data_IF_178328294469
#
_entry.id   IF_178328294469
#
_cell.length_a   1.000
_cell.length_b   1.000
_cell.length_c   1.000
_cell.angle_alpha   90.00
_cell.angle_beta   90.00
_cell.angle_gamma   90.00
#
_symmetry.space_group_name_H-M   'P 1'
#
loop_
_entity.id
_entity.type
_entity.pdbx_description
1 polymer ?
#
# COMPACT_ATOMS: atom_id res chain seq x y z
N UNK A 1 44.53 17.91 -8.18
CA UNK A 1 43.58 18.28 -7.57
C UNK A 1 42.33 17.05 -8.20
N UNK A 2 41.96 16.13 -7.11
CA UNK A 2 41.18 15.23 -7.64
C UNK A 2 39.60 15.80 -7.47
N UNK A 3 39.07 15.50 -8.50
CA UNK A 3 37.48 16.00 -8.74
C UNK A 3 36.76 14.74 -7.55
N UNK A 4 36.29 15.14 -6.75
CA UNK A 4 35.38 14.41 -5.69
C UNK A 4 34.29 13.67 -6.78
N UNK A 5 34.28 12.15 -7.46
CA UNK A 5 33.06 11.85 -7.44
C UNK A 5 31.77 11.86 -6.79
N UNK A 6 30.88 12.94 -6.88
CA UNK A 6 29.73 12.64 -7.09
C UNK A 6 29.35 11.27 -6.86
N UNK A 7 29.03 10.56 -5.74
CA UNK A 7 28.00 9.38 -5.60
C UNK A 7 26.46 9.65 -5.71
N UNK A 8 26.12 9.53 -7.22
CA UNK A 8 25.24 9.86 -7.93
C UNK A 8 24.09 8.78 -7.19
N UNK A 9 22.97 9.18 -6.31
CA UNK A 9 21.89 8.67 -5.85
C UNK A 9 21.25 7.43 -7.15
N UNK A 10 21.44 6.00 -7.04
CA UNK A 10 20.70 5.30 -7.72
C UNK A 10 19.45 5.48 -7.67
N UNK A 11 19.03 5.18 -9.20
CA UNK A 11 17.25 5.33 -9.11
C UNK A 11 16.55 4.10 -9.07
N UNK A 12 15.59 4.46 -8.14
CA UNK A 12 14.77 2.79 -8.55
C UNK A 12 14.15 2.38 -9.72
N UNK A 13 14.25 1.03 -9.54
CA UNK A 13 13.54 0.51 -10.59
C UNK A 13 12.48 1.19 -11.12
N UNK A 14 11.65 1.44 -12.27
CA UNK A 14 10.50 1.68 -13.19
C UNK A 14 9.54 1.03 -12.11
N UNK A 15 9.75 -0.37 -12.51
CA UNK A 15 8.27 -0.84 -11.63
C UNK A 15 7.99 -0.02 -10.54
N UNK A 16 8.80 0.04 -9.36
CA UNK A 16 8.56 0.53 -8.30
C UNK A 16 8.34 2.41 -8.21
N UNK A 17 8.53 3.08 -8.93
CA UNK A 17 8.48 4.63 -9.71
C UNK A 17 7.09 4.47 -9.99
N UNK A 18 6.56 3.50 -10.88
CA UNK A 18 5.26 3.35 -11.71
C UNK A 18 4.30 3.32 -10.48
N UNK A 19 4.59 2.02 -9.72
CA UNK A 19 3.67 1.60 -8.17
C UNK A 19 3.76 2.87 -7.48
N UNK A 20 4.44 3.66 -7.44
CA UNK A 20 4.70 4.32 -6.31
C UNK A 20 3.60 5.81 -6.59
N UNK A 21 4.13 6.35 -7.49
CA UNK A 21 3.44 7.37 -8.42
C UNK A 21 1.68 7.15 -8.67
N UNK A 22 1.53 6.06 -9.05
CA UNK A 22 0.54 5.61 -9.00
C UNK A 22 -0.41 5.17 -7.57
N UNK A 23 -0.31 5.13 -6.83
CA UNK A 23 -0.36 5.21 -5.30
C UNK A 23 -0.81 6.25 -4.63
N UNK A 24 0.37 7.14 -5.38
CA UNK A 24 0.30 8.57 -4.99
C UNK A 24 -1.19 9.43 -5.42
N UNK A 25 -1.24 8.61 -6.63
CA UNK A 25 -2.44 9.44 -7.23
C UNK A 25 -3.28 9.13 -6.99
N UNK A 26 -3.84 7.56 -6.79
CA UNK A 26 -4.89 6.73 -5.72
C UNK A 26 -5.17 7.84 -4.93
N UNK A 27 -4.23 7.83 -3.99
CA UNK A 27 -4.22 8.38 -2.47
C UNK A 27 -5.23 9.80 -2.66
N UNK A 28 -4.09 10.43 -3.97
CA UNK A 28 -4.23 11.90 -3.49
C UNK A 28 -5.98 12.30 -3.51
N UNK A 29 -6.49 11.61 -5.06
CA UNK A 29 -7.45 11.58 -5.63
C UNK A 29 -8.83 11.19 -4.27
N UNK A 30 -8.25 9.63 -4.17
CA UNK A 30 -9.83 9.32 -2.86
C UNK A 30 -9.85 10.64 -1.84
N UNK A 31 -8.09 11.16 -1.30
CA UNK A 31 -8.79 12.31 -0.40
C UNK A 31 -9.58 13.04 -1.09
N UNK A 32 -9.47 13.67 -1.93
CA UNK A 32 -9.42 14.27 -2.88
C UNK A 32 -11.71 14.66 -3.05
N UNK A 33 -11.65 13.07 -3.58
CA UNK A 33 -13.00 12.90 -3.81
C UNK A 33 -13.95 12.34 -2.28
N UNK A 34 -13.32 12.14 -1.49
CA UNK A 34 -14.14 12.44 0.03
C UNK A 34 -14.32 13.84 0.79
N UNK A 35 -13.22 14.72 0.49
CA UNK A 35 -13.75 16.35 1.01
C UNK A 35 -14.84 16.46 -0.12
N UNK A 36 -14.75 16.10 -1.62
CA UNK A 36 -15.88 16.88 -1.94
C UNK A 36 -17.05 16.10 -2.32
N UNK A 37 -17.46 14.97 -1.88
CA UNK A 37 -18.40 14.29 -1.98
C UNK A 37 -18.87 13.12 -0.67
N UNK A 38 -18.49 13.64 0.13
CA UNK A 38 -18.15 12.52 1.23
C UNK A 38 -20.01 12.74 2.04
N UNK A 39 -21.08 13.72 1.85
CA UNK A 39 -22.37 13.16 1.92
C UNK A 39 -23.01 12.77 0.96
N UNK A 40 -22.52 12.63 -0.50
CA UNK A 40 -23.16 11.94 -1.24
C UNK A 40 -22.92 10.39 -1.30
N UNK A 41 -21.69 9.98 -0.73
CA UNK A 41 -21.11 8.77 -0.48
C UNK A 41 -21.99 8.11 0.38
N UNK A 42 -22.03 9.07 1.49
CA UNK A 42 -22.88 9.06 3.07
C UNK A 42 -24.50 8.47 2.40
N UNK A 43 -24.98 9.65 1.88
CA UNK A 43 -26.46 9.28 1.09
C UNK A 43 -26.48 8.07 0.08
N UNK A 44 -25.42 7.28 -0.69
CA UNK A 44 -25.55 6.26 -1.21
C UNK A 44 -25.28 5.29 -0.55
N UNK A 45 -24.25 4.74 0.07
CA UNK A 45 -24.10 4.02 1.19
C UNK A 45 -25.35 3.72 1.81
N UNK A 46 -26.34 4.58 2.54
CA UNK A 46 -27.06 4.53 3.22
C UNK A 46 -28.63 4.24 2.18
N UNK A 47 -28.73 4.43 1.15
CA UNK A 47 -30.00 3.70 0.00
C UNK A 47 -29.27 2.66 -0.06
N UNK A 48 -28.27 2.01 -0.17
CA UNK A 48 -28.09 0.42 -0.56
C UNK A 48 -27.85 -0.35 0.73
N UNK A 49 -27.59 0.08 1.78
CA UNK A 49 -27.95 -0.46 3.05
C UNK A 49 -29.70 -0.85 3.80
N UNK A 50 -29.78 0.28 3.40
CA UNK A 50 -31.27 0.17 3.74
C UNK A 50 -32.23 -0.60 2.47
N UNK A 51 -31.47 -1.31 1.47
CA UNK A 51 -32.06 -2.34 0.35
C UNK A 51 -31.81 -3.31 0.67
N UNK A 52 -31.14 -3.94 1.37
CA UNK A 52 -30.19 -5.28 1.60
C UNK A 52 -30.37 -5.45 3.31
N UNK A 53 -31.34 -5.30 4.46
CA UNK A 53 -31.17 -5.85 5.87
C UNK A 53 -30.64 -6.96 6.11
N UNK A 54 -31.40 -7.87 5.08
CA UNK A 54 -30.48 -9.53 5.25
C UNK A 54 -29.03 -9.40 5.33
N UNK A 55 -28.74 -9.03 4.62
CA UNK A 55 -27.01 -9.17 4.60
C UNK A 55 -26.67 -8.49 5.56
N UNK A 56 -27.01 -7.66 5.94
CA UNK A 56 -26.55 -7.14 7.92
C UNK A 56 -27.09 -7.62 8.88
N UNK A 57 -28.15 -8.69 8.80
CA UNK A 57 -28.87 -8.89 9.85
C UNK A 57 -29.94 -7.97 10.54
N UNK A 58 -30.62 -7.10 9.62
CA UNK A 58 -31.37 -6.11 10.45
C UNK A 58 -32.97 -6.57 10.35
N UNK A 59 -33.47 -5.89 11.38
CA UNK A 59 -34.82 -6.35 11.81
C UNK A 59 -36.21 -5.85 10.59
N UNK A 60 -35.18 -5.05 9.37
CA UNK A 60 -35.80 -4.61 8.56
C UNK A 60 -36.90 -3.45 8.73
N UNK A 61 -37.09 -3.11 9.79
CA UNK A 61 -37.70 -1.37 10.03
C UNK A 61 -36.41 -0.06 10.27
N UNK A 62 -36.52 0.39 9.65
CA UNK A 62 -35.49 1.20 9.03
C UNK A 62 -35.43 2.35 10.66
N UNK A 63 -36.26 2.55 11.08
CA UNK A 63 -35.84 3.70 12.50
C UNK A 63 -35.97 2.77 13.84
N UNK A 64 -36.41 1.32 13.45
CA UNK A 64 -35.54 0.20 14.54
C UNK A 64 -33.99 -0.10 14.63
N UNK A 65 -33.71 0.00 12.84
CA UNK A 65 -32.16 -0.37 12.62
C UNK A 65 -31.66 0.69 12.31
N UNK A 66 -32.16 1.90 12.84
CA UNK A 66 -31.48 3.52 12.34
C UNK A 66 -29.69 3.42 12.99
N UNK A 67 -29.26 3.38 14.26
CA UNK A 67 -28.17 3.10 14.41
C UNK A 67 -27.26 2.41 13.93
N UNK A 68 -27.78 0.74 13.38
CA UNK A 68 -27.29 0.05 12.95
C UNK A 68 -26.60 0.58 11.46
N UNK A 69 -27.71 0.49 10.52
CA UNK A 69 -27.93 1.32 9.57
C UNK A 69 -26.47 2.46 9.48
N UNK A 70 -26.51 3.16 10.39
CA UNK A 70 -25.34 4.64 10.51
C UNK A 70 -23.93 3.69 10.48
N UNK A 71 -23.61 3.10 11.41
CA UNK A 71 -22.56 2.33 11.84
C UNK A 71 -21.92 1.60 10.51
N UNK A 72 -22.80 0.96 9.91
CA UNK A 72 -22.45 0.10 8.63
C UNK A 72 -22.30 1.03 7.87
N UNK A 73 -23.05 2.41 7.47
CA UNK A 73 -22.43 3.18 6.51
C UNK A 73 -21.16 3.98 6.76
N UNK A 74 -20.61 3.91 8.03
CA UNK A 74 -19.38 4.40 8.99
C UNK A 74 -17.96 3.64 8.42
N UNK A 75 -18.84 2.12 8.46
CA UNK A 75 -17.83 1.12 8.19
C UNK A 75 -17.08 1.58 6.78
N UNK A 76 -18.47 1.39 5.52
CA UNK A 76 -17.85 1.84 4.71
C UNK A 76 -16.78 3.28 4.01
N UNK A 77 -17.45 4.00 4.82
CA UNK A 77 -16.76 5.35 4.31
C UNK A 77 -15.78 5.41 5.38
N UNK A 78 -15.32 4.91 6.34
CA UNK A 78 -13.87 4.22 6.53
C UNK A 78 -12.88 3.48 6.02
N UNK A 79 -13.45 2.87 4.73
CA UNK A 79 -12.90 2.44 3.81
C UNK A 79 -12.25 3.08 3.11
N UNK A 80 -12.95 4.16 2.83
CA UNK A 80 -12.84 4.75 1.40
C UNK A 80 -11.50 5.88 2.33
N UNK A 81 -11.70 6.16 3.63
CA UNK A 81 -10.64 6.88 4.29
C UNK A 81 -9.33 6.12 4.47
N UNK A 82 -9.62 4.46 4.61
CA UNK A 82 -8.04 3.74 4.39
C UNK A 82 -7.47 3.87 2.99
N UNK A 83 -8.37 4.21 2.29
CA UNK A 83 -7.80 3.67 0.44
C UNK A 83 -6.86 4.91 0.43
N UNK A 84 -7.47 6.25 1.12
CA UNK A 84 -6.63 7.63 0.93
C UNK A 84 -5.29 7.48 1.77
N UNK A 85 -5.77 7.02 2.64
CA UNK A 85 -4.07 6.84 3.95
C UNK A 85 -3.35 6.08 3.50
N UNK A 86 -3.50 4.84 3.19
CA UNK A 86 -2.71 3.75 2.32
C UNK A 86 -2.17 4.19 0.95
N UNK A 87 -3.11 4.50 0.69
CA UNK A 87 -2.61 4.98 -0.76
C UNK A 87 -0.95 6.07 -0.69
N UNK A 88 -1.27 7.17 0.05
CA UNK A 88 -0.71 8.06 -0.07
C UNK A 88 0.98 7.55 0.88
N UNK A 89 0.14 6.54 1.75
CA UNK A 89 1.33 5.94 2.57
C UNK A 89 2.00 5.04 1.94
N UNK A 90 1.83 3.92 1.33
CA UNK A 90 2.31 3.32 0.56
C UNK A 90 3.20 3.69 -0.71
N UNK A 91 2.53 4.45 -1.34
CA UNK A 91 3.10 5.23 -2.60
C UNK A 91 4.59 6.03 -2.04
N UNK A 92 4.55 6.47 -0.78
CA UNK A 92 5.96 7.25 -0.34
C UNK A 92 6.42 6.08 0.26
N UNK A 93 6.21 4.81 0.86
CA UNK A 93 7.07 3.66 1.77
C UNK A 93 7.59 3.05 0.35
N UNK A 94 6.92 2.91 -1.17
CA UNK A 94 7.54 2.19 -2.31
C UNK A 94 8.94 2.60 -2.18
N UNK A 95 8.48 4.02 -2.75
CA UNK A 95 9.90 4.99 -3.45
C UNK A 95 10.69 5.22 -2.19
N UNK A 96 10.35 4.96 -1.07
CA UNK A 96 11.67 5.28 0.17
C UNK A 96 12.79 4.24 0.16
N UNK A 97 11.98 2.76 0.38
CA UNK A 97 12.04 1.81 1.06
C UNK A 97 13.47 1.61 -0.60
N UNK A 98 12.38 1.50 -1.63
CA UNK A 98 13.23 1.14 -3.51
C UNK A 98 14.63 2.09 -3.48
N UNK A 99 14.47 3.15 -2.96
CA UNK A 99 15.68 4.06 -2.90
C UNK A 99 16.76 3.40 -1.78
N UNK A 100 16.21 3.18 -0.88
CA UNK A 100 17.08 2.39 -0.23
C UNK A 100 17.85 1.15 -0.21
N UNK A 101 16.88 0.25 -0.79
CA UNK A 101 17.28 -0.89 -1.35
C UNK A 101 18.64 -1.05 -2.34
N UNK A 102 18.21 -0.11 -3.66
CA UNK A 102 19.34 0.01 -5.04
C UNK A 102 20.72 0.59 -4.42
N UNK A 103 20.57 1.33 -3.18
CA UNK A 103 21.89 1.92 -2.43
C UNK A 103 22.38 1.20 -1.60
N UNK A 104 22.03 -0.55 -1.31
CA UNK A 104 22.91 -0.62 -0.42
C UNK A 104 23.61 -1.28 -1.27
N UNK A 105 24.71 -2.37 -0.56
CA UNK A 105 25.61 -3.26 -1.14
C UNK A 105 25.65 -4.68 -0.91
N UNK A 106 24.11 -4.85 -1.84
CA UNK A 106 23.63 -6.05 -2.21
C UNK A 106 23.77 -6.16 -3.73
N UNK A 107 23.72 -7.74 -3.79
CA UNK A 107 23.87 -8.52 -5.27
C UNK A 107 22.79 -7.82 -5.96
N UNK A 108 22.55 -7.35 -7.38
CA UNK A 108 21.68 -6.81 -7.94
C UNK A 108 20.25 -8.01 -8.29
N UNK A 109 20.43 -9.27 -8.36
CA UNK A 109 19.33 -10.01 -7.98
C UNK A 109 18.56 -9.89 -6.84
N UNK A 110 19.10 -9.10 -5.79
CA UNK A 110 18.47 -9.12 -4.17
C UNK A 110 18.24 -7.96 -4.30
N UNK A 111 18.54 -7.01 -5.17
CA UNK A 111 17.97 -5.62 -4.81
C UNK A 111 16.51 -5.23 -5.52
N UNK A 112 16.78 -6.27 -6.79
CA UNK A 112 15.73 -6.84 -7.84
C UNK A 112 14.46 -6.98 -7.15
N UNK A 113 14.57 -8.40 -6.36
CA UNK A 113 13.48 -8.97 -5.93
C UNK A 113 12.78 -8.14 -4.53
N UNK A 114 13.39 -7.73 -4.13
CA UNK A 114 12.92 -6.70 -2.88
C UNK A 114 12.41 -5.66 -3.69
N UNK A 115 12.91 -4.98 -4.55
CA UNK A 115 12.18 -3.31 -5.36
C UNK A 115 11.01 -4.40 -5.56
N UNK A 116 10.84 -5.50 -6.18
CA UNK A 116 9.62 -6.28 -6.82
C UNK A 116 8.52 -6.62 -5.99
N UNK A 117 8.94 -6.64 -4.47
CA UNK A 117 8.11 -7.34 -3.68
C UNK A 117 7.68 -6.28 -2.85
N UNK A 118 8.61 -5.17 -2.66
CA UNK A 118 7.60 -3.89 -1.47
C UNK A 118 7.04 -3.28 -3.05
N UNK A 119 7.23 -3.16 -4.40
CA UNK A 119 6.11 -2.75 -5.30
C UNK A 119 5.04 -3.42 -5.73
N UNK A 120 4.83 -4.63 -4.95
CA UNK A 120 3.80 -5.43 -4.89
C UNK A 120 2.25 -4.73 -3.69
N UNK A 121 3.26 -4.35 -3.26
CA UNK A 121 2.58 -3.36 -1.84
C UNK A 121 1.24 -2.65 -2.75
N UNK A 122 1.57 -1.95 -3.82
CA UNK A 122 0.56 -1.04 -4.71
C UNK A 122 -0.72 -2.16 -4.83
N UNK A 123 -1.00 -2.98 -5.12
CA UNK A 123 -1.86 -4.02 -4.74
C UNK A 123 -3.14 -4.09 -3.46
N UNK A 124 -2.04 -3.76 -2.37
CA UNK A 124 -2.56 -3.92 -1.13
C UNK A 124 -4.46 -2.55 -0.66
N UNK A 125 -3.95 -1.31 -1.52
CA UNK A 125 -5.16 -0.24 -1.69
C UNK A 125 -6.59 -0.83 -2.07
N UNK A 126 -6.02 -1.39 -3.05
CA UNK A 126 -7.76 -1.67 -3.92
C UNK A 126 -8.38 -2.79 -2.87
N UNK A 127 -8.24 -3.31 -1.81
CA UNK A 127 -8.95 -4.14 -0.90
C UNK A 127 -9.67 -2.80 -0.28
N UNK A 128 -9.26 -1.47 0.26
CA UNK A 128 -9.91 -0.72 1.07
C UNK A 128 -11.27 0.22 -0.10
N UNK A 129 -10.88 -0.11 -1.35
CA UNK A 129 -11.81 0.40 -2.47
C UNK A 129 -13.30 -0.26 -2.68
N UNK A 130 -12.68 -1.72 -2.85
CA UNK A 130 -13.60 -2.83 -2.69
C UNK A 130 -14.32 -2.80 -1.57
N UNK A 131 -13.80 -2.83 -0.21
CA UNK A 131 -14.52 -2.89 1.16
C UNK A 131 -15.35 -1.30 1.38
N UNK A 132 -15.16 -0.27 0.80
CA UNK A 132 -15.88 0.90 0.51
C UNK A 132 -17.14 1.13 -0.40
N UNK A 133 -16.64 0.06 -1.45
CA UNK A 133 -17.81 0.11 -2.46
C UNK A 133 -18.82 -1.47 -2.11
N UNK A 134 -18.58 -2.29 -1.61
CA UNK A 134 -19.16 -3.55 -1.72
C UNK A 134 -19.95 -3.91 0.18
N UNK A 135 -19.19 -3.33 0.79
CA UNK A 135 -19.67 -3.29 2.56
C UNK A 135 -21.37 -2.61 2.01
N UNK A 136 -21.97 -1.45 1.61
CA UNK A 136 -23.52 -1.51 1.94
C UNK A 136 -24.24 -2.39 1.34
N UNK A 137 -23.96 -3.22 0.15
CA UNK A 137 -24.49 -4.65 -0.67
C UNK A 137 -24.34 -5.72 0.24
N UNK A 138 -22.94 -6.11 0.38
CA UNK A 138 -23.08 -7.34 0.76
C UNK A 138 -22.85 -7.97 2.19
N UNK A 139 -22.57 -6.74 2.70
CA UNK A 139 -21.96 -6.95 4.46
C UNK A 139 -20.62 -7.26 4.70
N UNK A 140 -19.94 -6.52 6.29
CA UNK A 140 -18.45 -6.89 6.17
C UNK A 140 -18.19 -8.07 6.47
N UNK A 141 -19.53 -9.04 6.45
CA UNK A 141 -18.97 -10.58 7.11
C UNK A 141 -18.86 -11.05 5.47
N UNK A 142 -19.21 -11.18 4.73
CA UNK A 142 -19.14 -11.93 3.04
C UNK A 142 -17.68 -11.54 2.58
N UNK A 143 -17.62 -10.23 2.94
CA UNK A 143 -16.10 -9.52 2.28
C UNK A 143 -15.04 -9.37 3.14
N UNK A 144 -14.93 -9.54 4.18
CA UNK A 144 -13.94 -9.74 4.82
C UNK A 144 -12.95 -10.65 4.44
N UNK A 145 -13.11 -11.79 4.57
CA UNK A 145 -12.22 -12.84 4.45
C UNK A 145 -11.53 -13.04 3.21
N UNK A 146 -12.42 -12.93 2.01
CA UNK A 146 -11.92 -12.59 0.27
C UNK A 146 -10.71 -11.51 0.24
N UNK A 147 -11.43 -10.44 0.16
CA UNK A 147 -10.38 -9.71 0.89
C UNK A 147 -9.30 -9.18 1.64
N UNK A 148 -9.20 -9.78 2.73
CA UNK A 148 -8.20 -9.59 3.66
C UNK A 148 -7.51 -11.14 2.88
N UNK A 149 -7.95 -12.16 2.53
CA UNK A 149 -6.57 -13.43 1.64
C UNK A 149 -6.45 -13.05 0.56
N UNK A 150 -7.24 -12.32 -0.09
CA UNK A 150 -6.82 -11.91 -1.75
C UNK A 150 -6.03 -10.82 -2.22
N UNK A 151 -6.30 -9.38 -1.02
CA UNK A 151 -5.39 -8.74 -1.27
C UNK A 151 -4.59 -7.93 0.37
N UNK A 152 -5.20 -8.34 1.28
CA UNK A 152 -4.41 -7.74 2.76
C UNK A 152 -3.06 -8.56 2.50
N UNK A 153 -3.10 -9.44 3.12
CA UNK A 153 -2.50 -10.72 3.53
C UNK A 153 -1.22 -10.76 2.66
N UNK A 154 -1.68 -11.16 1.30
CA UNK A 154 -0.43 -11.33 0.38
C UNK A 154 0.45 -10.10 0.41
N UNK A 155 0.23 -8.53 0.18
CA UNK A 155 0.67 -7.64 -0.49
C UNK A 155 1.20 -6.75 0.61
N UNK A 156 0.29 -7.02 1.26
CA UNK A 156 1.06 -6.37 2.98
C UNK A 156 1.76 -6.92 3.44
N UNK A 157 1.78 -8.65 3.12
CA UNK A 157 2.78 -9.38 3.94
C UNK A 157 3.95 -9.12 3.34
N UNK A 158 4.09 -9.10 1.77
CA UNK A 158 5.64 -9.00 0.78
C UNK A 158 5.56 -7.42 0.90
N UNK A 159 5.56 -6.30 1.55
CA UNK A 159 5.58 -5.08 1.87
C UNK A 159 6.57 -5.59 3.14
N UNK A 160 5.77 -6.07 4.03
CA UNK A 160 6.64 -6.58 5.77
C UNK A 160 7.82 -6.84 5.29
N UNK A 161 7.87 -8.43 4.50
CA UNK A 161 9.04 -9.49 4.25
C UNK A 161 9.96 -8.54 3.54
N UNK A 162 9.61 -7.73 2.44
CA UNK A 162 10.74 -6.78 1.79
C UNK A 162 11.70 -5.58 3.07
N UNK A 163 10.94 -4.91 3.61
CA UNK A 163 11.11 -4.24 4.71
C UNK A 163 12.03 -4.77 5.35
N UNK A 164 11.56 -6.31 6.47
CA UNK A 164 12.90 -6.74 7.30
C UNK A 164 13.60 -7.64 6.65
N UNK A 165 13.50 -8.08 5.33
CA UNK A 165 14.64 -8.27 4.64
C UNK A 165 15.59 -7.50 4.06
N UNK A 166 15.07 -6.54 3.85
CA UNK A 166 16.01 -5.22 3.33
C UNK A 166 16.86 -4.80 4.60
N UNK A 167 16.40 -4.93 6.07
CA UNK A 167 16.68 -4.30 7.18
C UNK A 167 17.97 -5.57 7.38
N UNK A 168 17.48 -6.93 7.57
CA UNK A 168 18.36 -7.41 7.97
C UNK A 168 19.61 -7.77 6.97
N UNK A 169 19.42 -8.00 5.68
CA UNK A 169 20.36 -8.19 4.93
C UNK A 169 21.36 -6.81 5.10
N UNK A 170 21.05 -5.20 5.42
CA UNK A 170 21.83 -4.27 5.84
C UNK A 170 22.36 -4.58 6.99
N UNK A 171 21.89 -4.63 8.16
CA UNK A 171 22.70 -5.52 9.34
C UNK A 171 23.75 -6.53 8.80
N UNK A 172 23.64 -7.44 8.07
CA UNK A 172 24.50 -8.24 8.08
C UNK A 172 26.12 -7.68 7.11
N UNK A 173 25.54 -6.97 6.15
CA UNK A 173 26.79 -6.64 5.44
C UNK A 173 27.28 -5.27 6.20
N UNK A 174 27.06 -4.89 7.51
CA UNK A 174 27.46 -3.74 8.27
C UNK A 174 28.49 -4.46 9.25
N UNK A 175 27.91 -5.85 9.73
CA UNK A 175 28.74 -6.78 10.44
C UNK A 175 29.70 -7.14 9.89
N UNK A 176 29.32 -7.91 8.38
CA UNK A 176 30.48 -9.05 7.78
C UNK A 176 32.10 -7.66 7.33
N UNK A 177 31.26 -6.43 8.02
CA UNK A 177 33.01 -5.37 7.18
C UNK A 177 33.11 -5.18 5.85
N UNK A 178 31.78 -5.41 5.30
CA UNK A 178 32.42 -5.21 3.49
C UNK A 178 32.23 -3.90 3.55
N UNK A 179 33.48 -3.11 3.34
CA UNK A 179 33.65 -1.94 3.11
C UNK A 179 32.79 -1.36 1.88
N UNK A 180 31.83 -0.76 2.35
CA UNK A 180 31.19 0.04 1.24
C UNK A 180 32.14 1.21 -0.12
N UNK A 181 32.94 0.97 -0.10
CA UNK A 181 34.14 1.66 -0.67
C UNK A 181 35.03 1.08 -1.56
N UNK A 182 34.83 -0.74 -1.07
CA UNK A 182 35.65 -1.81 -1.95
C UNK A 182 34.77 -2.33 -3.31
N UNK A 183 33.65 -2.17 -3.08
CA UNK A 183 32.25 -2.88 -4.31
C UNK A 183 32.58 -1.72 -5.36
N UNK A 184 32.82 -0.77 -5.55
CA UNK A 184 32.56 0.55 -6.58
C UNK A 184 34.06 -0.11 -6.87
N UNK A 185 35.52 -0.25 -6.66
CA UNK A 185 37.08 -0.35 -7.39
C UNK A 185 37.06 -1.63 -8.01
N UNK A 186 35.93 -2.96 -7.70
CA UNK A 186 36.25 -4.12 -8.51
C UNK A 186 35.66 -4.22 -9.72
N UNK A 187 34.67 -2.99 -9.83
CA UNK A 187 33.54 -2.75 -11.29
C UNK A 187 34.44 -2.21 -12.01
N UNK A 188 35.23 -1.52 -11.30
CA UNK A 188 36.40 -0.62 -12.89
C UNK A 188 37.12 -0.66 -13.36
N UNK A 189 37.44 -2.17 -12.55
CA UNK A 189 38.87 -2.83 -13.19
C UNK A 189 38.31 -3.91 -14.53
N UNK A 190 37.42 -3.64 -14.79
CA UNK A 190 36.49 -4.71 -15.87
C UNK A 190 36.26 -4.09 -17.16
N UNK A 191 36.20 -3.36 -17.33
CA UNK A 191 35.86 -1.78 -18.28
C UNK A 191 37.08 -1.52 -19.14
#
# INVERSE_FOLDING_TARGET
MSRAAHDTLRRPPVIALIASLCMFAVGAAAGGALVRFQDTLYEMARAQVVKHPEVHGFGGVEVIDQQRIAEVVEQANNAFRMLHVHGLGLGMLILLVSIAIVNLPLAEPVQRALCVLVSLGALYPPGWLLLGWLIPSWGVNALRAPVEWGLFVPFGGAVIVAIWGTLILYVIALVRGEPVERAHLDRKGQE
#
